data_IF_979319667249
#
_entry.id   IF_979319667249
#
_cell.length_a   1.000
_cell.length_b   1.000
_cell.length_c   1.000
_cell.angle_alpha   90.00
_cell.angle_beta   90.00
_cell.angle_gamma   90.00
#
_symmetry.space_group_name_H-M   'P 1'
#
loop_
_entity.id
_entity.type
_entity.pdbx_description
1 polymer ?
#
# COMPACT_ATOMS: atom_id res chain seq x y z
N UNK A 1 -7.59 -20.21 -6.85
CA UNK A 1 -8.78 -20.47 -6.58
C UNK A 1 -9.49 -18.91 -5.28
N UNK A 2 -8.36 -18.65 -4.74
CA UNK A 2 -8.53 -17.63 -3.39
C UNK A 2 -8.15 -16.20 -4.01
N UNK A 3 -8.37 -15.17 -5.35
CA UNK A 3 -8.01 -14.30 -5.41
C UNK A 3 -9.27 -13.40 -5.71
N UNK A 4 -10.20 -13.78 -6.18
CA UNK A 4 -11.60 -13.60 -6.85
C UNK A 4 -12.60 -12.98 -5.51
N UNK A 5 -12.72 -12.63 -4.20
CA UNK A 5 -13.62 -12.57 -3.56
C UNK A 5 -13.78 -11.38 -3.15
N UNK A 6 -12.78 -10.31 -2.93
CA UNK A 6 -12.81 -8.95 -2.16
C UNK A 6 -12.70 -7.78 -2.93
N UNK A 7 -12.95 -7.95 -4.65
CA UNK A 7 -13.27 -7.22 -5.76
C UNK A 7 -14.72 -6.61 -6.14
N UNK A 8 -15.84 -7.14 -5.56
CA UNK A 8 -16.80 -6.51 -6.14
C UNK A 8 -18.17 -6.02 -5.05
N UNK A 9 -17.44 -4.92 -4.25
CA UNK A 9 -18.36 -4.47 -3.47
C UNK A 9 -18.40 -3.33 -3.51
N UNK A 10 -18.20 -2.39 -4.66
CA UNK A 10 -18.49 -0.67 -4.67
C UNK A 10 -18.96 0.00 -5.76
N UNK A 11 -19.40 -1.13 -6.79
CA UNK A 11 -19.85 -0.88 -8.38
C UNK A 11 -21.18 -1.47 -8.50
N UNK A 12 -21.74 -1.78 -7.85
CA UNK A 12 -23.26 -2.61 -8.21
C UNK A 12 -24.26 -2.11 -7.43
N UNK A 13 -24.34 -0.55 -6.71
CA UNK A 13 -26.02 -0.26 -6.68
C UNK A 13 -25.97 0.90 -7.37
N UNK A 14 -26.44 0.80 -9.04
CA UNK A 14 -28.23 0.51 -9.71
C UNK A 14 -27.83 0.14 -10.09
N UNK A 15 -28.59 -1.10 -11.15
CA UNK A 15 -29.24 -1.44 -12.83
C UNK A 15 -30.12 -0.19 -13.08
N UNK A 16 -28.85 0.91 -13.09
CA UNK A 16 -29.79 2.14 -13.92
C UNK A 16 -28.84 2.86 -14.13
N UNK A 17 -29.36 3.34 -15.85
CA UNK A 17 -28.34 3.40 -16.81
C UNK A 17 -27.94 5.00 -16.37
N UNK A 18 -26.81 5.65 -16.90
CA UNK A 18 -26.88 6.79 -16.70
C UNK A 18 -26.92 7.53 -18.18
N UNK A 19 -27.76 9.05 -17.87
CA UNK A 19 -28.19 9.66 -19.04
C UNK A 19 -26.69 10.58 -19.41
N UNK A 20 -25.53 10.53 -19.00
CA UNK A 20 -24.14 10.90 -19.27
C UNK A 20 -24.45 12.57 -19.91
N UNK A 21 -25.35 13.52 -19.27
CA UNK A 21 -25.63 14.65 -19.36
C UNK A 21 -24.27 15.07 -18.25
N UNK A 22 -23.53 16.59 -18.91
CA UNK A 22 -22.39 16.97 -18.48
C UNK A 22 -23.00 18.71 -18.05
N UNK A 23 -23.07 19.16 -16.83
CA UNK A 23 -21.43 18.63 -16.51
C UNK A 23 -21.93 17.97 -14.90
N UNK A 24 -22.99 17.71 -14.84
CA UNK A 24 -23.60 16.57 -13.98
C UNK A 24 -24.99 16.08 -14.34
N UNK A 25 -24.96 14.16 -14.17
CA UNK A 25 -26.10 13.49 -15.05
C UNK A 25 -27.48 14.09 -13.90
N UNK A 26 -28.76 14.29 -14.68
CA UNK A 26 -29.95 14.49 -14.17
C UNK A 26 -30.37 13.74 -12.75
N UNK A 27 -30.12 12.08 -13.18
CA UNK A 27 -29.87 11.62 -11.87
C UNK A 27 -29.60 11.47 -10.55
N UNK A 28 -27.68 12.51 -10.72
CA UNK A 28 -27.39 12.63 -9.83
C UNK A 28 -27.96 13.22 -8.94
N UNK A 29 -28.72 14.70 -9.99
CA UNK A 29 -28.88 15.65 -9.07
C UNK A 29 -30.17 15.55 -8.10
N UNK A 30 -31.14 14.77 -9.06
CA UNK A 30 -32.21 14.01 -7.72
C UNK A 30 -31.83 13.25 -6.79
N UNK A 31 -30.88 12.79 -6.82
CA UNK A 31 -30.32 12.05 -5.36
C UNK A 31 -30.04 12.52 -4.76
N UNK A 32 -29.54 13.81 -4.57
CA UNK A 32 -28.94 14.53 -3.58
C UNK A 32 -27.52 14.88 -3.50
N UNK A 33 -26.66 13.67 -4.51
CA UNK A 33 -25.12 13.62 -4.59
C UNK A 33 -25.14 14.91 -5.44
N UNK A 34 -24.27 15.52 -5.01
CA UNK A 34 -23.46 17.44 -5.61
C UNK A 34 -21.87 16.81 -5.25
N UNK A 35 -21.79 16.91 -6.81
CA UNK A 35 -19.97 16.79 -6.82
C UNK A 35 -19.56 18.25 -6.55
N UNK A 36 -19.76 18.23 -5.31
CA UNK A 36 -18.77 19.59 -5.12
C UNK A 36 -17.52 20.24 -5.94
N UNK A 37 -17.34 20.48 -7.06
CA UNK A 37 -16.14 20.72 -7.67
C UNK A 37 -16.31 22.51 -6.85
N UNK A 38 -15.79 22.61 -5.40
CA UNK A 38 -15.40 24.21 -5.62
C UNK A 38 -14.51 24.64 -6.12
N UNK A 39 -14.76 25.44 -7.13
CA UNK A 39 -13.62 26.11 -7.74
C UNK A 39 -12.78 26.73 -6.89
N UNK A 40 -11.52 26.40 -6.71
CA UNK A 40 -10.47 26.83 -6.34
C UNK A 40 -9.39 26.77 -7.21
N UNK A 41 -9.17 27.64 -8.00
CA UNK A 41 -8.05 27.57 -9.39
C UNK A 41 -6.96 27.45 -8.64
N UNK A 42 -6.33 26.26 -9.22
CA UNK A 42 -5.37 25.21 -8.79
C UNK A 42 -4.30 26.02 -9.52
N UNK A 43 -3.58 27.19 -9.03
CA UNK A 43 -2.49 27.67 -9.10
C UNK A 43 -1.84 26.70 -8.56
N UNK A 44 -1.12 25.55 -9.76
CA UNK A 44 -0.57 23.96 -9.39
C UNK A 44 1.13 24.68 -9.27
N UNK A 45 1.75 24.88 -7.80
CA UNK A 45 2.81 24.90 -7.28
C UNK A 45 4.09 23.91 -8.28
N UNK A 46 4.54 25.00 -8.91
CA UNK A 46 5.70 23.98 -9.93
C UNK A 46 6.48 23.72 -8.58
N UNK A 47 5.99 21.89 -8.67
CA UNK A 47 6.43 21.35 -7.45
C UNK A 47 7.74 20.45 -7.99
N UNK A 48 8.51 20.91 -8.83
CA UNK A 48 9.94 20.55 -9.15
C UNK A 48 10.53 20.66 -7.74
N UNK A 49 10.50 19.02 -7.34
CA UNK A 49 11.99 18.47 -6.43
C UNK A 49 13.37 19.13 -6.58
N UNK A 50 14.41 20.07 -6.50
CA UNK A 50 15.46 20.36 -6.67
C UNK A 50 16.06 18.67 -7.16
N UNK A 51 16.98 19.07 -8.03
CA UNK A 51 17.40 17.86 -8.89
C UNK A 51 16.68 16.73 -9.39
N UNK A 52 15.12 17.32 -9.60
CA UNK A 52 14.62 16.41 -10.39
C UNK A 52 14.85 15.92 -12.00
N UNK A 53 14.22 15.55 -12.74
CA UNK A 53 14.62 14.76 -14.11
C UNK A 53 13.01 15.08 -14.34
N UNK A 54 13.22 15.99 -15.70
CA UNK A 54 11.27 15.51 -15.98
C UNK A 54 10.79 14.26 -16.04
N UNK A 55 11.51 13.46 -16.51
CA UNK A 55 11.49 12.13 -16.72
C UNK A 55 10.65 11.10 -15.35
N UNK A 56 11.24 11.87 -14.33
CA UNK A 56 11.23 11.02 -12.86
C UNK A 56 9.69 11.96 -12.16
N UNK A 57 9.59 12.96 -13.03
CA UNK A 57 8.49 13.82 -12.27
C UNK A 57 7.37 13.41 -13.05
N UNK A 58 7.44 13.04 -14.06
CA UNK A 58 6.29 12.17 -14.68
C UNK A 58 5.40 10.70 -14.55
N UNK A 59 6.63 10.17 -13.85
CA UNK A 59 6.53 9.04 -12.98
C UNK A 59 5.19 9.05 -12.02
N UNK A 60 6.41 10.14 -11.21
CA UNK A 60 5.83 10.62 -10.16
C UNK A 60 4.31 10.64 -9.61
N UNK A 61 4.36 11.85 -10.74
CA UNK A 61 2.60 12.31 -11.09
C UNK A 61 1.91 11.25 -11.63
N UNK A 62 2.07 10.00 -12.59
CA UNK A 62 1.58 8.66 -12.70
C UNK A 62 1.22 8.03 -11.46
N UNK A 63 1.79 8.09 -10.63
CA UNK A 63 1.70 7.10 -8.88
C UNK A 63 0.87 7.94 -8.42
N UNK A 64 0.73 9.30 -8.32
CA UNK A 64 -0.21 9.68 -7.55
C UNK A 64 -1.88 10.03 -8.30
N UNK A 65 -2.09 9.90 -9.14
CA UNK A 65 -2.97 9.67 -9.79
C UNK A 65 -3.28 8.03 -9.42
N UNK A 66 -2.26 7.35 -10.09
CA UNK A 66 -3.10 5.90 -9.77
C UNK A 66 -3.40 5.84 -8.10
N UNK A 67 -2.72 6.39 -7.53
CA UNK A 67 -3.08 6.64 -5.81
C UNK A 67 -4.75 7.04 -5.81
N UNK A 68 -4.98 7.90 -6.11
CA UNK A 68 -5.63 8.72 -6.00
C UNK A 68 -7.13 8.18 -6.39
N UNK A 69 -7.05 7.39 -7.42
CA UNK A 69 -8.14 6.31 -7.83
C UNK A 69 -8.22 5.16 -7.50
N UNK A 70 -7.56 4.59 -6.34
CA UNK A 70 -7.23 3.65 -5.66
C UNK A 70 -6.50 2.98 -6.46
N UNK A 71 -5.68 2.59 -5.40
CA UNK A 71 -3.96 1.71 -5.52
C UNK A 71 -4.72 0.22 -5.33
N UNK A 72 -4.14 -0.85 -6.34
CA UNK A 72 -5.09 -2.05 -6.12
C UNK A 72 -4.58 -2.58 -4.87
N UNK A 73 -3.53 -2.14 -4.14
CA UNK A 73 -3.25 -2.97 -3.03
C UNK A 73 -3.69 -2.81 -1.91
N UNK A 74 -4.45 -3.31 -0.84
CA UNK A 74 -5.62 -3.22 -0.19
C UNK A 74 -5.11 -2.11 1.16
N UNK A 75 -4.38 -0.94 0.80
CA UNK A 75 -3.69 -0.43 2.49
C UNK A 75 -5.42 0.57 2.24
N UNK A 76 -4.87 1.45 3.23
CA UNK A 76 -5.49 2.80 3.66
C UNK A 76 -5.01 3.87 2.33
N UNK A 77 -5.74 5.25 2.25
CA UNK A 77 -6.06 5.80 1.34
C UNK A 77 -4.71 6.88 2.19
N UNK A 78 -4.52 7.08 3.39
CA UNK A 78 -3.92 7.68 3.78
C UNK A 78 -1.99 7.35 3.82
N UNK A 79 -1.42 5.98 3.89
CA UNK A 79 -0.46 5.62 3.26
C UNK A 79 -0.14 6.23 2.75
N UNK A 80 -0.89 6.05 1.35
CA UNK A 80 -0.42 6.60 -0.18
C UNK A 80 -0.37 7.64 -0.11
N UNK A 81 -1.52 8.46 0.03
CA UNK A 81 -1.98 9.89 -0.55
C UNK A 81 -1.38 11.04 -0.12
N UNK A 82 -0.85 10.17 1.81
CA UNK A 82 -0.30 12.00 2.49
C UNK A 82 1.22 10.49 3.07
N UNK A 83 1.24 9.72 3.34
CA UNK A 83 2.56 9.79 4.29
C UNK A 83 3.96 9.32 3.14
N UNK A 84 3.48 7.84 2.15
CA UNK A 84 4.22 7.58 0.95
C UNK A 84 4.81 9.20 0.38
N UNK A 85 3.96 10.18 -0.34
CA UNK A 85 4.10 11.34 -0.90
C UNK A 85 4.81 12.11 0.00
N UNK A 86 4.48 12.31 1.17
CA UNK A 86 5.37 13.73 1.99
C UNK A 86 6.47 13.13 2.56
N UNK A 87 6.68 11.24 2.59
CA UNK A 87 8.32 10.91 2.43
C UNK A 87 9.24 11.15 1.77
N UNK A 88 8.39 10.76 0.26
CA UNK A 88 9.12 10.58 -1.00
C UNK A 88 10.14 12.03 -0.98
N UNK A 89 9.64 13.05 -0.58
CA UNK A 89 10.09 14.62 -0.08
C UNK A 89 11.34 14.81 0.15
N UNK A 90 11.44 13.71 1.25
CA UNK A 90 12.66 14.02 2.53
C UNK A 90 13.78 13.09 2.02
N UNK A 91 13.25 11.63 1.79
CA UNK A 91 13.74 10.24 1.70
C UNK A 91 14.27 10.14 0.37
N UNK A 92 15.63 10.21 -0.33
CA UNK A 92 15.81 9.69 -1.53
C UNK A 92 15.23 8.27 -2.22
N UNK A 93 15.06 7.67 -0.96
CA UNK A 93 15.31 6.00 -1.18
C UNK A 93 13.81 5.79 -1.89
N UNK A 94 12.63 6.27 -1.23
CA UNK A 94 11.55 5.99 -1.18
C UNK A 94 11.02 7.09 -2.28
N UNK A 95 11.32 8.23 -2.63
CA UNK A 95 11.27 8.78 -4.20
C UNK A 95 11.82 7.53 -5.17
N UNK A 96 12.76 7.46 -5.25
CA UNK A 96 13.36 6.43 -6.50
C UNK A 96 12.47 5.62 -6.61
N UNK A 97 11.99 4.78 -5.79
CA UNK A 97 10.95 3.88 -4.84
C UNK A 97 9.34 4.07 -5.86
N UNK A 98 8.90 4.86 -5.17
CA UNK A 98 7.77 5.68 -6.11
C UNK A 98 7.74 5.65 -7.43
N UNK A 99 9.15 6.27 -8.05
CA UNK A 99 9.20 6.70 -9.28
C UNK A 99 9.46 5.38 -10.20
N UNK A 100 9.90 4.33 -9.23
CA UNK A 100 9.99 3.18 -10.14
C UNK A 100 8.79 2.10 -9.77
N UNK A 101 7.45 2.18 -8.88
CA UNK A 101 6.18 1.82 -9.21
C UNK A 101 5.39 2.63 -9.78
N UNK A 102 5.66 3.51 -10.54
CA UNK A 102 5.09 4.54 -11.29
C UNK A 102 5.58 3.96 -12.92
N UNK A 103 6.75 4.11 -13.02
CA UNK A 103 6.42 3.42 -14.31
C UNK A 103 6.44 1.85 -14.94
N UNK A 104 6.62 1.24 -13.69
CA UNK A 104 6.31 -0.46 -13.82
C UNK A 104 4.80 -0.68 -13.98
N UNK A 105 3.98 0.85 -13.39
CA UNK A 105 2.52 0.47 -13.81
C UNK A 105 2.24 1.02 -15.03
N UNK A 106 2.49 1.95 -15.46
CA UNK A 106 2.72 2.45 -16.65
C UNK A 106 3.19 1.59 -17.56
N UNK A 107 3.99 0.31 -17.58
CA UNK A 107 4.71 -0.37 -18.55
C UNK A 107 3.49 -1.76 -18.34
N UNK A 108 3.13 -1.71 -17.40
CA UNK A 108 1.77 -2.68 -17.84
C UNK A 108 0.62 -2.21 -17.88
N UNK A 109 0.20 -0.67 -18.03
CA UNK A 109 -0.85 -0.36 -18.77
C UNK A 109 -1.20 0.03 -19.97
N UNK A 110 0.14 -0.33 -20.37
CA UNK A 110 0.73 -0.54 -22.08
C UNK A 110 0.57 -1.77 -22.38
N UNK A 111 1.02 -2.79 -21.94
CA UNK A 111 1.22 -4.43 -22.26
C UNK A 111 0.51 -4.90 -20.92
N UNK A 112 -0.85 -5.03 -20.91
CA UNK A 112 -1.29 -6.17 -19.39
C UNK A 112 -1.01 -7.46 -19.44
N UNK A 113 -0.41 -7.71 -20.89
CA UNK A 113 0.57 -9.11 -20.58
C UNK A 113 1.46 -9.73 -20.04
N UNK A 114 2.20 -8.34 -19.78
CA UNK A 114 3.48 -8.19 -19.30
C UNK A 114 2.78 -8.22 -16.88
N UNK A 115 1.47 -8.19 -16.84
CA UNK A 115 1.48 -9.33 -15.75
C UNK A 115 0.76 -10.52 -16.02
N UNK A 116 1.31 -11.03 -14.76
CA UNK A 116 0.75 -12.35 -15.17
C UNK A 116 -0.73 -12.92 -14.57
N UNK A 117 -0.93 -12.19 -14.09
CA UNK A 117 -2.66 -12.28 -13.78
C UNK A 117 -3.85 -12.15 -15.15
N UNK A 118 -3.05 -11.75 -16.49
CA UNK A 118 -4.14 -11.64 -17.34
C UNK A 118 -4.19 -12.30 -19.03
N UNK A 119 -4.76 -12.65 -19.76
CA UNK A 119 -4.77 -13.16 -20.57
C UNK A 119 -4.15 -12.07 -22.17
N UNK A 120 -3.59 -12.56 -23.12
CA UNK A 120 -3.03 -11.30 -23.95
C UNK A 120 -3.74 -11.33 -24.65
N UNK A 121 -4.32 -9.90 -24.24
CA UNK A 121 -5.54 -9.08 -25.80
C UNK A 121 -3.95 -8.24 -26.59
N UNK A 122 -4.41 -8.71 -28.07
CA UNK A 122 -3.27 -8.50 -28.80
C UNK A 122 -2.65 -7.32 -28.93
N UNK A 123 -0.94 -7.07 -28.05
CA UNK A 123 -0.27 -5.62 -28.59
C UNK A 123 0.88 -5.23 -29.47
N UNK A 124 0.51 -4.50 -30.33
CA UNK A 124 1.05 -3.95 -31.15
C UNK A 124 3.02 -4.04 -30.89
N UNK A 125 3.69 -4.23 -31.49
CA UNK A 125 5.09 -3.78 -32.02
C UNK A 125 5.82 -2.84 -31.01
N UNK A 126 5.06 -1.48 -31.49
CA UNK A 126 5.23 -0.39 -31.13
C UNK A 126 4.99 -0.35 -29.45
N UNK A 127 3.75 -0.82 -29.01
CA UNK A 127 3.25 -0.74 -27.68
C UNK A 127 4.38 -1.61 -26.35
N UNK A 128 4.50 -2.76 -27.33
CA UNK A 128 5.68 -3.54 -26.83
C UNK A 128 7.06 -2.77 -26.90
N UNK A 129 7.56 -2.14 -27.35
CA UNK A 129 8.72 -1.44 -27.33
C UNK A 129 8.45 -0.18 -26.74
N UNK A 130 7.41 0.38 -26.21
CA UNK A 130 7.07 1.44 -25.44
C UNK A 130 6.94 0.70 -23.93
N UNK A 131 6.11 0.13 -23.76
CA UNK A 131 6.02 -0.80 -22.38
C UNK A 131 7.61 -1.28 -21.90
N UNK A 132 8.51 -2.00 -22.95
CA UNK A 132 9.91 -2.23 -22.74
C UNK A 132 10.51 -0.91 -21.90
N UNK A 133 10.90 0.43 -22.69
CA UNK A 133 11.39 1.53 -22.00
C UNK A 133 11.06 1.78 -20.59
N UNK A 134 9.76 1.80 -20.33
CA UNK A 134 9.18 2.44 -19.11
C UNK A 134 9.96 1.00 -18.00
N UNK A 135 9.79 0.06 -18.25
CA UNK A 135 9.79 -1.04 -17.62
C UNK A 135 11.96 -1.33 -17.21
N UNK A 136 12.52 -0.61 -18.31
CA UNK A 136 13.78 -0.49 -18.16
C UNK A 136 14.20 1.10 -17.26
N UNK A 137 13.07 1.46 -17.67
CA UNK A 137 13.42 2.96 -16.45
C UNK A 137 12.85 2.42 -14.91
N UNK A 138 11.90 1.52 -14.97
CA UNK A 138 11.72 1.35 -13.73
C UNK A 138 12.57 0.93 -12.57
N UNK A 139 13.54 -0.29 -13.36
CA UNK A 139 14.50 -1.39 -12.99
C UNK A 139 15.54 -0.30 -12.64
N UNK A 140 15.70 0.99 -13.59
CA UNK A 140 16.92 1.60 -12.89
C UNK A 140 16.71 2.36 -11.64
N UNK A 141 15.23 2.91 -11.55
CA UNK A 141 14.80 3.40 -10.38
C UNK A 141 14.77 2.85 -9.38
N UNK A 142 14.68 1.86 -9.60
CA UNK A 142 14.45 0.58 -8.21
C UNK A 142 16.22 0.59 -7.74
N UNK A 143 16.79 0.34 -8.63
CA UNK A 143 18.54 0.02 -8.34
C UNK A 143 18.76 1.27 -7.56
N UNK A 144 18.76 2.25 -8.10
CA UNK A 144 18.75 3.48 -7.24
C UNK A 144 18.37 3.47 -5.89
N UNK A 145 17.19 2.87 -6.16
CA UNK A 145 16.44 3.22 -4.46
C UNK A 145 17.54 1.88 -3.60
N UNK A 146 17.48 0.92 -4.52
CA UNK A 146 18.15 -0.54 -3.20
C UNK A 146 19.52 0.34 -2.64
N UNK A 147 20.53 1.01 -3.83
CA UNK A 147 21.78 1.58 -3.80
C UNK A 147 21.35 2.44 -2.17
N UNK A 148 20.53 3.52 -2.23
CA UNK A 148 20.06 4.86 -1.40
C UNK A 148 19.99 3.69 -0.01
N UNK A 149 19.07 2.56 0.09
CA UNK A 149 19.00 2.07 1.65
C UNK A 149 20.04 0.71 1.90
N UNK A 150 20.88 0.73 0.91
CA UNK A 150 22.17 -0.32 1.22
C UNK A 150 23.25 0.80 2.09
N UNK A 151 23.09 2.67 1.48
CA UNK A 151 24.16 3.09 1.65
C UNK A 151 23.93 3.87 3.15
N UNK A 152 22.37 3.61 3.66
CA UNK A 152 21.57 4.02 4.58
C UNK A 152 22.14 3.25 5.67
N UNK A 153 22.01 1.74 5.27
CA UNK A 153 22.42 0.98 6.41
C UNK A 153 23.71 0.56 6.66
N UNK A 154 25.00 0.57 5.26
CA UNK A 154 25.84 0.81 5.80
C UNK A 154 26.51 1.97 7.22
N UNK A 155 25.66 2.99 6.83
CA UNK A 155 26.45 3.80 7.97
C UNK A 155 25.88 3.59 9.49
N UNK A 156 24.99 2.60 9.57
CA UNK A 156 24.45 2.25 10.64
C UNK A 156 23.20 3.55 11.05
N UNK A 157 22.70 3.95 10.36
CA UNK A 157 21.54 5.29 10.65
C UNK A 157 20.01 4.98 10.19
N UNK A 158 19.82 3.60 9.85
CA UNK A 158 18.39 3.03 9.54
C UNK A 158 17.65 2.94 10.69
N UNK A 159 17.03 3.65 10.34
CA UNK A 159 15.56 3.80 11.70
C UNK A 159 14.86 2.69 11.46
N UNK A 160 13.96 1.99 12.24
CA UNK A 160 12.78 1.22 12.28
C UNK A 160 11.76 1.58 10.79
N UNK A 161 11.32 2.81 11.02
CA UNK A 161 10.59 3.40 10.04
C UNK A 161 11.29 3.49 8.68
N UNK A 162 11.95 3.80 8.22
CA UNK A 162 12.80 3.59 7.13
C UNK A 162 12.94 2.15 6.63
N UNK A 163 12.93 1.37 7.40
CA UNK A 163 13.00 -0.03 7.48
C UNK A 163 11.54 -0.74 7.17
N UNK A 164 10.86 -0.08 7.55
CA UNK A 164 9.96 -0.64 7.22
C UNK A 164 8.73 -0.31 5.87
N UNK A 165 9.05 1.21 6.00
CA UNK A 165 9.10 1.81 4.26
C UNK A 165 9.84 1.21 3.41
N UNK A 166 10.58 0.67 3.65
CA UNK A 166 12.04 0.06 2.35
C UNK A 166 11.28 -1.06 2.12
N UNK A 167 11.04 -2.47 3.08
CA UNK A 167 10.66 -3.43 2.80
C UNK A 167 8.83 -3.19 2.19
N UNK A 168 7.97 -2.10 2.59
CA UNK A 168 7.12 -2.08 2.03
C UNK A 168 7.29 -1.82 0.36
N UNK A 169 7.43 -0.65 0.25
CA UNK A 169 7.95 -0.40 -1.16
C UNK A 169 8.62 -1.42 -2.13
N UNK A 170 9.73 -2.33 -1.56
CA UNK A 170 10.70 -3.25 -2.10
C UNK A 170 9.12 -4.42 -2.21
N UNK A 171 8.06 -4.47 -1.09
CA UNK A 171 7.71 -5.49 -1.54
C UNK A 171 6.42 -5.16 -2.71
N UNK A 172 6.04 -3.73 -2.63
CA UNK A 172 5.06 -3.49 -4.16
C UNK A 172 5.88 -3.49 -5.43
N UNK A 173 7.07 -3.03 -5.31
CA UNK A 173 7.57 -3.12 -7.09
C UNK A 173 7.70 -4.29 -7.34
N UNK A 174 7.92 -5.61 -6.34
CA UNK A 174 8.52 -6.43 -6.75
C UNK A 174 7.27 -7.34 -7.08
N UNK A 175 6.22 -7.34 -6.60
CA UNK A 175 4.72 -7.55 -6.77
C UNK A 175 4.70 -6.84 -7.98
N UNK A 176 4.66 -5.85 -8.29
CA UNK A 176 4.30 -5.43 -10.19
C UNK A 176 5.39 -5.89 -11.24
N UNK A 177 6.17 -6.36 -10.59
CA UNK A 177 7.43 -7.20 -11.52
C UNK A 177 6.68 -8.45 -11.85
N UNK A 178 5.90 -9.19 -10.40
CA UNK A 178 5.52 -10.46 -10.22
C UNK A 178 6.27 -11.48 -9.48
N UNK A 179 7.53 -11.29 -9.25
CA UNK A 179 8.89 -11.48 -8.18
C UNK A 179 7.97 -11.76 -6.71
N UNK A 180 7.19 -12.78 -6.61
CA UNK A 180 6.24 -13.14 -5.58
C UNK A 180 7.24 -13.70 -4.69
N UNK A 181 8.41 -14.61 -4.74
CA UNK A 181 9.22 -15.03 -3.44
C UNK A 181 9.59 -13.93 -3.14
N UNK A 182 10.51 -13.09 -3.74
CA UNK A 182 11.29 -11.86 -3.01
C UNK A 182 10.44 -10.50 -2.76
N UNK A 183 9.02 -10.53 -3.04
CA UNK A 183 8.08 -10.11 -2.37
C UNK A 183 7.99 -10.40 -1.31
N UNK A 184 7.13 -11.29 -1.03
CA UNK A 184 7.42 -12.03 0.08
C UNK A 184 8.56 -12.18 1.24
N UNK A 185 9.74 -12.25 1.22
CA UNK A 185 10.83 -11.94 2.05
C UNK A 185 10.67 -10.82 2.67
N UNK A 186 10.31 -9.70 1.70
CA UNK A 186 10.41 -8.15 2.03
C UNK A 186 9.16 -8.01 3.24
N UNK A 187 7.78 -9.06 2.63
CA UNK A 187 7.05 -8.49 3.82
C UNK A 187 7.28 -9.19 4.70
N UNK A 188 7.89 -10.49 4.81
CA UNK A 188 8.28 -11.09 6.32
C UNK A 188 8.82 -10.38 7.14
N UNK A 189 10.56 -9.93 6.50
CA UNK A 189 11.42 -9.23 6.95
C UNK A 189 11.07 -7.82 7.69
N UNK A 190 9.69 -7.04 6.86
CA UNK A 190 9.21 -5.98 7.72
C UNK A 190 8.20 -6.23 8.45
N UNK A 191 7.69 -7.57 8.40
CA UNK A 191 6.75 -7.89 9.40
C UNK A 191 7.42 -7.98 11.06
N UNK A 192 8.76 -8.78 10.57
CA UNK A 192 9.38 -9.25 11.80
C UNK A 192 10.09 -7.83 12.54
N UNK A 193 10.36 -7.15 11.52
CA UNK A 193 11.79 -5.60 12.16
C UNK A 193 10.07 -4.62 12.64
N UNK A 194 9.02 -4.89 12.36
CA UNK A 194 7.88 -4.01 13.24
C UNK A 194 7.55 -4.82 14.69
N UNK A 195 7.95 -6.28 14.62
CA UNK A 195 7.40 -6.66 15.79
C UNK A 195 8.28 -7.04 16.76
N UNK A 196 9.59 -6.84 16.53
CA UNK A 196 10.82 -6.34 17.47
C UNK A 196 10.95 -5.31 17.64
N UNK A 197 10.13 -4.01 16.89
CA UNK A 197 10.37 -2.56 17.52
C UNK A 197 9.40 -2.43 18.50
N UNK A 198 8.36 -2.98 18.03
CA UNK A 198 6.68 -2.75 18.99
C UNK A 198 6.93 -4.04 20.50
N UNK A 199 7.74 -5.28 20.58
CA UNK A 199 8.31 -5.70 21.80
C UNK A 199 9.19 -4.67 22.60
N UNK A 200 10.20 -4.11 22.13
CA UNK A 200 10.72 -3.10 22.79
C UNK A 200 10.02 -2.07 23.34
N UNK A 201 8.83 -1.46 22.59
CA UNK A 201 8.54 -0.65 23.17
C UNK A 201 6.83 -0.23 23.99
N UNK A 202 6.66 -0.97 24.49
CA UNK A 202 5.50 -1.52 25.08
C UNK A 202 4.40 -0.09 25.54
N UNK A 203 3.24 -0.19 24.83
CA UNK A 203 2.39 0.68 25.02
C UNK A 203 2.55 1.35 26.50
N UNK A 204 2.66 2.81 26.59
CA UNK A 204 2.31 2.91 27.86
C UNK A 204 0.54 2.99 28.76
N UNK A 205 0.12 3.50 27.65
CA UNK A 205 -1.06 3.36 27.68
C UNK A 205 -1.62 2.34 27.07
N UNK A 206 -3.05 1.53 27.38
CA UNK A 206 -3.91 0.34 26.60
C UNK A 206 -4.49 1.68 26.00
N UNK A 207 -4.80 1.79 24.47
CA UNK A 207 -5.17 2.29 23.67
C UNK A 207 -6.54 1.44 23.68
N UNK A 208 -7.82 2.31 23.24
CA UNK A 208 -8.99 1.73 23.60
C UNK A 208 -9.77 1.08 22.26
N UNK A 209 -8.66 0.86 21.18
CA UNK A 209 -9.24 0.66 19.34
C UNK A 209 -7.90 0.39 19.03
N UNK A 210 -7.46 -0.65 18.44
CA UNK A 210 -6.64 -0.91 17.32
C UNK A 210 -5.30 -1.83 17.56
N UNK A 211 -4.70 -2.24 16.86
CA UNK A 211 -2.84 -2.21 16.43
C UNK A 211 -2.51 -0.50 16.23
N UNK A 212 -1.81 0.06 16.94
CA UNK A 212 -1.40 0.99 16.87
C UNK A 212 -0.35 1.04 17.36
N UNK A 213 0.40 1.97 16.91
CA UNK A 213 1.83 2.49 17.51
C UNK A 213 1.95 2.85 18.31
N UNK A 214 2.91 2.22 19.50
CA UNK A 214 3.37 2.63 20.58
C UNK A 214 4.23 3.79 20.79
N UNK A 215 4.62 4.30 19.68
CA UNK A 215 5.27 5.37 19.49
C UNK A 215 4.76 6.39 17.85
N UNK A 216 3.79 6.58 17.32
CA UNK A 216 3.12 7.31 16.39
C UNK A 216 4.54 8.36 15.64
N UNK A 217 5.00 8.85 16.28
CA UNK A 217 6.42 9.94 16.17
C UNK A 217 7.24 9.36 15.21
N UNK A 218 7.35 8.09 15.71
CA UNK A 218 8.47 7.05 15.65
C UNK A 218 8.50 6.29 14.23
N UNK A 219 7.72 5.69 14.54
CA UNK A 219 6.46 4.74 13.29
C UNK A 219 4.60 4.95 13.26
N UNK A 220 4.68 5.52 11.88
CA UNK A 220 3.19 6.17 12.04
C UNK A 220 2.21 4.57 11.84
N UNK A 221 1.07 5.17 12.58
CA UNK A 221 0.03 3.81 12.32
C UNK A 221 -0.62 3.74 11.33
N UNK A 222 -0.41 4.21 10.11
CA UNK A 222 -0.75 4.09 8.71
C UNK A 222 0.67 2.49 8.54
N UNK A 223 1.95 2.92 9.06
CA UNK A 223 3.17 1.51 8.47
C UNK A 223 2.51 0.56 9.17
N UNK A 224 2.20 0.59 10.43
CA UNK A 224 1.63 -0.16 11.52
C UNK A 224 0.24 -1.14 11.01
N UNK A 225 -0.53 -0.41 10.20
CA UNK A 225 -1.95 -1.22 10.09
C UNK A 225 -1.34 -1.71 8.35
N UNK A 226 -0.67 -1.46 7.54
CA UNK A 226 -0.07 -1.64 6.60
C UNK A 226 0.57 -3.08 7.03
N UNK A 227 1.50 -3.23 8.05
CA UNK A 227 2.06 -4.70 8.20
C UNK A 227 1.23 -5.68 8.56
N UNK A 228 0.00 -5.15 9.45
CA UNK A 228 -0.98 -5.81 9.97
C UNK A 228 -1.77 -6.49 8.34
N UNK A 229 -2.18 -5.91 7.93
CA UNK A 229 -2.61 -6.44 6.38
C UNK A 229 -1.88 -7.36 5.70
N UNK A 230 -0.53 -7.11 5.77
CA UNK A 230 0.78 -7.77 5.05
C UNK A 230 0.23 -9.17 5.76
N UNK A 231 0.04 -8.88 7.32
CA UNK A 231 0.51 -10.47 7.94
C UNK A 231 -0.69 -11.35 7.52
N UNK A 232 -1.53 -10.95 6.99
CA UNK A 232 -3.12 -11.90 6.33
C UNK A 232 -2.46 -12.40 4.71
N UNK A 233 -1.84 -11.52 4.17
CA UNK A 233 -1.06 -12.43 2.67
C UNK A 233 -0.35 -13.06 3.37
N UNK A 234 0.61 -12.91 4.33
CA UNK A 234 1.79 -14.24 3.96
C UNK A 234 0.91 -15.00 5.02
N UNK A 235 -0.31 -15.12 6.10
CA UNK A 235 -0.77 -16.36 6.35
C UNK A 235 -1.67 -17.45 5.20
N UNK A 236 -2.04 -16.66 4.25
CA UNK A 236 -2.59 -17.00 3.25
C UNK A 236 -1.94 -17.71 2.13
N UNK A 237 -0.84 -17.11 1.79
CA UNK A 237 -0.07 -17.56 0.79
C UNK A 237 0.96 -18.12 1.04
N UNK A 238 2.08 -17.87 1.91
CA UNK A 238 2.87 -18.62 1.98
C UNK A 238 3.69 -18.80 3.11
N UNK A 239 2.97 -18.88 4.04
CA UNK A 239 3.43 -18.69 5.35
C UNK A 239 4.51 -19.71 6.05
N UNK A 240 5.73 -19.30 6.01
CA UNK A 240 6.81 -20.18 6.46
C UNK A 240 7.60 -19.73 7.92
N UNK A 241 6.59 -19.51 8.53
CA UNK A 241 6.86 -18.92 10.13
C UNK A 241 7.14 -19.92 10.93
N UNK A 242 7.94 -20.10 11.60
CA UNK A 242 7.84 -21.55 12.89
C UNK A 242 6.98 -21.16 13.53
N UNK A 243 6.09 -22.12 14.54
CA UNK A 243 5.28 -22.21 15.81
C UNK A 243 5.68 -21.15 16.63
N UNK A 244 6.70 -20.81 17.06
CA UNK A 244 6.99 -19.72 17.78
C UNK A 244 6.62 -18.38 17.75
N UNK A 245 6.26 -17.79 16.22
CA UNK A 245 5.96 -16.47 16.01
C UNK A 245 4.29 -16.89 15.87
N UNK A 246 3.58 -17.83 14.98
CA UNK A 246 2.59 -17.99 15.53
C UNK A 246 1.94 -17.86 17.07
N UNK A 247 2.47 -18.55 17.95
CA UNK A 247 2.17 -18.72 19.54
C UNK A 247 2.00 -17.33 20.15
N UNK A 248 3.39 -16.62 19.67
CA UNK A 248 3.19 -15.46 20.23
C UNK A 248 1.89 -14.47 19.72
N UNK A 249 1.96 -14.35 17.87
CA UNK A 249 0.66 -13.55 17.35
C UNK A 249 -0.78 -14.11 17.35
N UNK A 250 -1.26 -15.63 18.02
CA UNK A 250 -2.22 -15.11 18.41
C UNK A 250 -2.85 -14.45 19.59
N UNK A 251 -1.82 -13.55 20.26
CA UNK A 251 -1.94 -13.30 21.43
C UNK A 251 -1.98 -11.82 20.64
N UNK A 252 -1.94 -11.09 19.66
CA UNK A 252 -2.01 -9.91 18.96
C UNK A 252 -2.97 -8.96 19.54
N UNK A 253 -2.87 -7.89 20.13
CA UNK A 253 -3.43 -7.07 20.49
C UNK A 253 -5.07 -7.30 21.36
N UNK A 254 -4.28 -8.28 22.68
CA UNK A 254 -4.87 -8.68 23.71
C UNK A 254 -5.90 -7.93 24.72
N UNK A 255 -5.07 -6.54 24.81
CA UNK A 255 -5.51 -5.29 25.43
C UNK A 255 -6.76 -4.90 24.61
N UNK A 256 -6.88 -4.78 23.26
CA UNK A 256 -7.66 -4.43 22.22
C UNK A 256 -8.87 -5.36 22.22
N UNK A 257 -8.85 -6.31 22.30
CA UNK A 257 -9.93 -7.41 22.37
C UNK A 257 -10.59 -7.40 23.77
N UNK A 258 -9.55 -7.45 24.50
CA UNK A 258 -10.23 -7.34 26.21
C UNK A 258 -10.96 -6.11 26.50
N UNK A 259 -10.94 -5.16 25.24
CA UNK A 259 -11.81 -3.51 25.74
C UNK A 259 -12.90 -3.68 24.34
N UNK A 260 -12.91 -4.92 23.81
CA UNK A 260 -13.77 -5.12 22.65
C UNK A 260 -15.55 -4.06 23.22
N UNK A 261 -16.29 -2.88 22.50
CA UNK A 261 -17.32 -2.78 22.48
C UNK A 261 -18.41 -3.79 22.30
N UNK A 262 -19.61 -3.55 23.04
CA UNK A 262 -20.71 -4.60 22.84
C UNK A 262 -21.60 -4.01 21.41
N UNK A 263 -21.19 -2.77 21.19
CA UNK A 263 -21.61 -1.86 19.85
C UNK A 263 -20.50 -1.23 19.47
N UNK A 264 -20.37 -1.45 17.77
CA UNK A 264 -19.46 -0.32 16.94
C UNK A 264 -20.38 0.53 16.77
N UNK A 265 -19.21 1.98 16.79
CA UNK A 265 -19.93 3.21 16.26
C UNK A 265 -20.09 3.38 14.81
N UNK A 266 -19.50 2.73 13.78
CA UNK A 266 -19.05 2.50 12.63
C UNK A 266 -19.03 1.29 11.91
N UNK A 267 -18.56 1.20 10.85
CA UNK A 267 -17.82 0.30 10.02
C UNK A 267 -16.59 -0.28 10.45
N UNK A 268 -16.14 1.26 10.43
CA UNK A 268 -14.81 1.37 10.23
C UNK A 268 -13.97 0.78 12.05
N UNK A 269 -14.70 1.40 12.97
CA UNK A 269 -14.46 0.42 14.34
C UNK A 269 -14.72 -0.75 14.11
N UNK A 270 -15.48 -1.24 13.51
CA UNK A 270 -15.77 -2.63 13.65
C UNK A 270 -14.94 -3.53 12.79
N UNK A 271 -14.06 -2.45 11.41
CA UNK A 271 -13.10 -3.32 10.97
C UNK A 271 -11.71 -3.58 11.90
N UNK A 272 -11.97 -2.39 12.42
CA UNK A 272 -10.13 -2.87 13.03
C UNK A 272 -10.56 -4.17 14.04
N UNK A 273 -11.38 -3.87 14.51
CA UNK A 273 -11.18 -5.46 15.56
C UNK A 273 -11.39 -6.86 14.53
N UNK A 274 -12.64 -6.37 13.46
CA UNK A 274 -12.31 -7.88 12.78
C UNK A 274 -11.19 -8.00 12.19
N UNK A 275 -9.95 -7.07 11.55
CA UNK A 275 -8.82 -7.27 11.38
C UNK A 275 -8.14 -8.29 12.18
N UNK A 276 -8.11 -7.78 13.63
CA UNK A 276 -6.96 -8.37 15.02
C UNK A 276 -7.53 -9.84 15.02
N UNK A 277 -9.16 -10.06 15.33
CA UNK A 277 -9.87 -11.22 15.13
C UNK A 277 -9.40 -12.36 14.12
N UNK A 278 -10.09 -11.86 13.06
CA UNK A 278 -8.61 -12.70 12.02
C UNK A 278 -7.49 -13.02 11.86
N UNK A 279 -6.73 -12.07 11.98
CA UNK A 279 -5.10 -12.47 12.55
C UNK A 279 -4.88 -13.39 13.22
N UNK A 280 -5.20 -13.14 14.61
CA UNK A 280 -5.29 -14.24 15.76
C UNK A 280 -5.86 -15.80 15.41
N UNK A 281 -6.72 -15.70 14.73
CA UNK A 281 -7.45 -17.02 14.31
C UNK A 281 -6.68 -17.82 13.52
N UNK A 282 -6.12 -17.23 12.75
CA UNK A 282 -5.41 -17.63 11.54
C UNK A 282 -3.74 -18.40 12.56
N UNK A 283 -3.44 -17.37 13.18
CA UNK A 283 -2.57 -17.87 14.10
C UNK A 283 -2.79 -18.83 15.09
N UNK A 284 -3.34 -19.31 15.26
CA UNK A 284 -4.22 -19.98 16.49
C UNK A 284 -4.27 -21.40 15.53
N UNK A 285 -4.59 -21.60 14.53
CA UNK A 285 -4.77 -22.43 13.72
C UNK A 285 -3.82 -23.10 13.31
N UNK A 286 -2.66 -22.67 12.99
CA UNK A 286 -0.84 -22.63 13.06
C UNK A 286 0.02 -23.08 14.12
N UNK A 287 -0.54 -22.84 15.35
CA UNK A 287 0.01 -23.68 16.93
C UNK A 287 -0.44 -24.88 16.99
#
# INVERSE_FOLDING_TARGET
MATLILTIFTIRKRHVKCDEGRPECTRCLKAGMRYVISGLSFTRPSSLLLNESEVEHRYFQHFQDQTTSGFSMNFDNSLWNRLILQTSRHEPFVRHAVVAIGAISKSIQIDPSLNRAYEPIGCTKHQNQMANLHRKFAFLEYSKSLKEMKHIILNADFSPRQALLASLLSFCFENFVGNRPVAMYHAQAGHQILQTWMSEHPHSISSNAGILSPAPHVVEDDLVYAFAQLDLQILTIADARGHKVHDSLKHLGDDTIANMPATFKDINEARVYWDIVMARSYHFLLT
#
